data_IF_337723681667
#
_entry.id   IF_337723681667
#
_cell.length_a   1.000
_cell.length_b   1.000
_cell.length_c   1.000
_cell.angle_alpha   90.00
_cell.angle_beta   90.00
_cell.angle_gamma   90.00
#
_symmetry.space_group_name_H-M   'P 1'
#
loop_
_entity.id
_entity.type
_entity.pdbx_description
1 polymer ?
#
# COMPACT_ATOMS: atom_id res chain seq x y z
N UNK A 1 13.09 31.87 2.23
CA UNK A 1 12.92 31.02 3.63
C UNK A 1 11.32 30.69 3.91
N UNK A 2 10.19 31.08 2.44
CA UNK A 2 8.49 30.42 2.63
C UNK A 2 8.18 29.59 1.99
N UNK A 3 9.43 28.82 1.37
CA UNK A 3 9.33 27.36 1.03
C UNK A 3 8.80 26.54 1.71
N UNK A 4 9.95 26.43 3.12
CA UNK A 4 9.72 25.04 3.70
C UNK A 4 8.65 25.21 4.73
N UNK A 5 8.05 26.38 5.14
CA UNK A 5 7.07 26.08 5.98
C UNK A 5 5.63 25.30 5.15
N UNK A 6 5.39 25.95 3.91
CA UNK A 6 4.05 25.24 2.81
C UNK A 6 4.41 24.13 3.14
N UNK A 7 5.54 23.71 2.60
CA UNK A 7 6.04 22.44 2.99
C UNK A 7 5.45 21.29 3.68
N UNK A 8 5.75 22.10 4.96
CA UNK A 8 5.30 20.95 6.38
C UNK A 8 3.98 21.13 6.12
N UNK A 9 3.25 22.26 5.92
CA UNK A 9 1.63 22.14 5.50
C UNK A 9 1.31 21.20 4.69
N UNK A 10 1.48 20.86 4.41
CA UNK A 10 1.11 20.24 2.93
C UNK A 10 1.13 18.70 3.28
N UNK A 11 2.33 18.15 3.96
CA UNK A 11 2.57 16.83 4.43
C UNK A 11 1.54 16.82 5.65
N UNK A 12 1.50 17.56 6.66
CA UNK A 12 0.45 17.68 7.56
C UNK A 12 -0.92 17.13 6.92
N UNK A 13 -1.59 18.27 6.37
CA UNK A 13 -2.43 18.07 5.65
C UNK A 13 -2.91 16.54 5.10
N UNK A 14 -1.68 16.08 4.17
CA UNK A 14 -2.15 15.10 3.86
C UNK A 14 -2.13 13.74 4.84
N UNK A 15 -1.55 13.38 6.11
CA UNK A 15 -1.48 12.79 6.96
C UNK A 15 -2.77 13.02 7.56
N UNK A 16 -3.36 14.26 7.34
CA UNK A 16 -4.86 14.30 8.37
C UNK A 16 -5.76 13.66 7.38
N UNK A 17 -5.85 14.08 6.06
CA UNK A 17 -7.07 13.45 4.91
C UNK A 17 -6.48 11.93 5.57
N UNK A 18 -5.31 11.28 4.82
CA UNK A 18 -5.47 9.93 5.10
C UNK A 18 -5.93 9.25 6.58
N UNK A 19 -5.49 10.02 7.63
CA UNK A 19 -5.77 9.72 9.37
C UNK A 19 -7.13 9.51 9.07
N UNK A 20 -8.04 10.85 8.33
CA UNK A 20 -9.29 10.97 8.39
C UNK A 20 -10.10 9.38 7.83
N UNK A 21 -9.66 9.13 6.46
CA UNK A 21 -10.09 8.75 5.39
C UNK A 21 -10.04 6.92 6.20
N UNK A 22 -8.52 6.63 7.11
CA UNK A 22 -8.52 5.39 8.00
C UNK A 22 -9.62 5.28 8.83
N UNK A 23 -9.51 6.45 9.73
CA UNK A 23 -10.81 6.49 10.79
C UNK A 23 -12.16 6.27 10.25
N UNK A 24 -12.42 6.29 8.86
CA UNK A 24 -13.73 6.44 8.65
C UNK A 24 -13.70 4.60 7.80
N UNK A 25 -12.83 4.65 7.55
CA UNK A 25 -12.26 3.21 6.91
C UNK A 25 -13.13 2.27 8.24
N UNK A 26 -12.23 2.47 9.41
CA UNK A 26 -12.20 1.48 10.91
C UNK A 26 -13.52 1.64 11.34
N UNK A 27 -14.67 2.79 11.16
CA UNK A 27 -15.65 2.85 11.84
C UNK A 27 -17.39 2.11 10.88
N UNK A 28 -16.22 1.90 9.67
CA UNK A 28 -17.93 1.51 8.70
C UNK A 28 -18.37 0.39 9.20
N UNK A 29 -19.47 0.40 9.51
CA UNK A 29 -19.97 -0.65 9.70
C UNK A 29 -20.84 -1.10 8.60
N UNK A 30 -19.91 -1.94 7.75
CA UNK A 30 -20.27 -2.45 6.18
C UNK A 30 -20.76 -4.34 6.62
N UNK A 31 -22.19 -4.12 6.55
CA UNK A 31 -22.84 -5.73 6.54
C UNK A 31 -21.82 -6.76 5.40
N UNK A 32 -21.35 -7.92 5.46
CA UNK A 32 -21.76 -8.97 4.54
C UNK A 32 -22.44 -9.03 3.16
N UNK A 33 -23.91 -8.41 3.78
CA UNK A 33 -24.90 -9.05 2.92
C UNK A 33 -24.62 -7.79 1.86
N UNK A 34 -24.65 -6.06 2.40
CA UNK A 34 -23.71 -5.16 1.59
C UNK A 34 -22.98 -5.09 0.67
N UNK A 35 -21.82 -5.68 1.09
CA UNK A 35 -20.52 -5.85 0.53
C UNK A 35 -20.86 -6.81 -1.06
N UNK A 36 -21.34 -8.13 -0.34
CA UNK A 36 -21.96 -9.06 -1.70
C UNK A 36 -23.03 -8.74 -3.34
N UNK A 37 -23.85 -7.51 -2.34
CA UNK A 37 -24.70 -7.01 -3.30
C UNK A 37 -23.97 -5.75 -4.04
N UNK A 38 -23.09 -5.12 -3.39
CA UNK A 38 -22.55 -4.02 -4.10
C UNK A 38 -21.29 -4.74 -5.21
N UNK A 39 -20.60 -5.52 -4.61
CA UNK A 39 -20.20 -6.56 -5.51
C UNK A 39 -20.66 -7.38 -6.68
N UNK A 40 -21.99 -7.59 -6.50
CA UNK A 40 -22.53 -8.22 -7.48
C UNK A 40 -23.06 -7.09 -8.75
N UNK A 41 -23.58 -6.28 -8.22
CA UNK A 41 -23.52 -4.76 -9.23
C UNK A 41 -22.73 -4.22 -9.99
N UNK A 42 -21.32 -3.66 -9.11
CA UNK A 42 -20.05 -3.65 -9.68
C UNK A 42 -19.87 -4.68 -11.08
N UNK A 43 -19.81 -6.09 -10.53
CA UNK A 43 -19.86 -7.15 -11.61
C UNK A 43 -20.33 -6.94 -12.85
N UNK A 44 -22.20 -7.07 -12.89
CA UNK A 44 -22.68 -6.32 -13.77
C UNK A 44 -22.34 -5.09 -14.72
N UNK A 45 -21.71 -3.61 -13.94
CA UNK A 45 -21.07 -3.27 -14.55
C UNK A 45 -20.06 -2.76 -15.51
N UNK A 46 -19.03 -4.19 -14.78
CA UNK A 46 -17.87 -4.56 -15.41
C UNK A 46 -17.92 -4.93 -16.89
N UNK A 47 -19.53 -6.16 -16.90
CA UNK A 47 -19.39 -6.24 -18.62
C UNK A 47 -19.74 -5.22 -19.39
N UNK A 48 -20.01 -4.10 -18.98
CA UNK A 48 -20.22 -2.64 -20.20
C UNK A 48 -19.01 -2.04 -20.25
N UNK A 49 -18.10 -2.12 -19.18
CA UNK A 49 -16.82 -1.24 -19.07
C UNK A 49 -15.58 -1.36 -18.42
N UNK A 50 -15.33 -3.32 -18.97
CA UNK A 50 -14.01 -3.52 -18.20
C UNK A 50 -12.98 -2.63 -18.04
N UNK A 51 -12.59 -2.33 -18.88
CA UNK A 51 -11.24 -1.20 -18.94
C UNK A 51 -11.26 -0.42 -17.84
N UNK A 52 -12.70 0.56 -17.64
CA UNK A 52 -12.51 1.43 -17.08
C UNK A 52 -12.58 1.30 -15.62
N UNK A 53 -13.29 -0.32 -15.10
CA UNK A 53 -13.65 -0.72 -13.74
C UNK A 53 -12.08 -1.11 -13.55
N UNK A 54 -11.53 -1.74 -14.55
CA UNK A 54 -9.45 -2.29 -14.45
C UNK A 54 -8.96 -1.04 -13.82
N UNK A 55 -9.40 -0.12 -14.15
CA UNK A 55 -8.15 0.97 -13.97
C UNK A 55 -8.71 1.47 -12.95
N UNK A 56 -9.81 1.98 -12.48
CA UNK A 56 -10.24 2.32 -11.73
C UNK A 56 -9.80 1.61 -10.13
N UNK A 57 -10.04 0.26 -10.55
CA UNK A 57 -9.42 -0.96 -9.13
C UNK A 57 -7.63 -0.83 -9.01
N UNK A 58 -6.80 -0.46 -10.22
CA UNK A 58 -5.30 -0.46 -10.52
C UNK A 58 -4.92 0.50 -9.39
N UNK A 59 -6.17 1.55 -9.62
CA UNK A 59 -5.35 2.92 -9.08
C UNK A 59 -5.20 3.28 -7.67
N UNK A 60 -6.76 2.80 -7.42
CA UNK A 60 -7.67 2.45 -5.75
C UNK A 60 -6.24 1.68 -5.09
N UNK A 61 -5.65 0.37 -5.81
CA UNK A 61 -5.01 -0.41 -5.23
C UNK A 61 -3.76 -0.02 -5.11
N UNK A 62 -3.26 0.87 -6.15
CA UNK A 62 -1.79 1.40 -5.89
C UNK A 62 -2.03 2.58 -4.52
N UNK A 63 -2.95 3.13 -4.75
CA UNK A 63 -2.99 4.47 -3.08
C UNK A 63 -3.16 4.12 -1.93
N UNK A 64 -4.02 2.40 -2.10
CA UNK A 64 -4.24 1.96 -0.53
C UNK A 64 -2.76 1.33 -0.90
N UNK A 65 -1.85 0.44 -1.25
CA UNK A 65 -0.80 0.13 -0.89
C UNK A 65 0.27 1.54 -1.35
N UNK A 66 0.74 2.55 -1.33
CA UNK A 66 1.45 3.52 -1.53
C UNK A 66 1.21 4.08 -0.02
N UNK A 67 -0.16 4.14 0.58
CA UNK A 67 -0.23 4.70 1.59
C UNK A 67 -0.67 3.89 2.76
N UNK A 68 -0.03 2.40 2.31
CA UNK A 68 0.04 1.66 3.71
C UNK A 68 -1.47 1.09 4.14
N UNK A 69 -2.45 1.58 3.74
CA UNK A 69 -4.04 1.76 4.68
C UNK A 69 -3.93 -0.39 4.22
N UNK A 70 -4.84 -0.65 5.80
CA UNK A 70 -5.33 -1.26 5.77
C UNK A 70 -6.87 -1.47 4.36
N UNK A 71 -6.94 -2.81 4.37
CA UNK A 71 -8.08 -2.80 3.29
C UNK A 71 -7.91 -3.71 1.95
N UNK A 72 -6.76 -3.65 1.52
CA UNK A 72 -6.45 -4.48 0.20
C UNK A 72 -6.86 -5.50 0.13
N UNK A 73 -6.81 -6.52 1.00
CA UNK A 73 -7.39 -7.80 0.89
C UNK A 73 -9.22 -7.80 0.17
N UNK A 74 -9.85 -6.97 0.92
CA UNK A 74 -10.98 -6.63 0.84
C UNK A 74 -11.08 -6.41 -0.37
N UNK A 75 -10.41 -5.57 -1.19
CA UNK A 75 -10.45 -4.82 -2.21
C UNK A 75 -10.04 -6.24 -3.15
N UNK A 76 -8.91 -6.81 -3.16
CA UNK A 76 -9.22 -8.22 -3.58
C UNK A 76 -9.80 -9.17 -3.87
N UNK A 77 -11.01 -9.24 -3.06
CA UNK A 77 -11.61 -10.06 -3.10
C UNK A 77 -13.19 -9.55 -3.88
N UNK A 78 -13.19 -8.02 -3.23
CA UNK A 78 -14.32 -7.37 -4.48
C UNK A 78 -13.74 -7.68 -5.84
N UNK A 79 -12.42 -7.36 -6.35
CA UNK A 79 -12.21 -7.63 -7.46
C UNK A 79 -12.23 -8.71 -8.20
N UNK A 80 -11.74 -9.52 -7.62
CA UNK A 80 -11.52 -11.03 -8.13
C UNK A 80 -12.58 -11.52 -8.45
N UNK A 81 -14.06 -11.34 -7.35
CA UNK A 81 -15.52 -11.69 -7.79
C UNK A 81 -15.98 -10.98 -9.31
N UNK A 82 -15.37 -9.64 -9.38
CA UNK A 82 -16.02 -8.53 -10.63
C UNK A 82 -15.09 -9.31 -11.70
N UNK A 83 -14.17 -8.95 -11.71
CA UNK A 83 -12.62 -9.39 -13.15
C UNK A 83 -12.04 -10.69 -13.15
N UNK A 84 -12.61 -11.54 -12.05
CA UNK A 84 -12.33 -12.46 -12.08
C UNK A 84 -10.79 -12.99 -11.51
N UNK A 85 -10.56 -14.13 -11.46
CA UNK A 85 -9.11 -14.46 -10.17
C UNK A 85 -7.98 -14.24 -11.08
N UNK A 86 -7.46 -14.30 -12.13
CA UNK A 86 -6.99 -14.18 -13.22
C UNK A 86 -6.18 -12.84 -13.33
N UNK A 87 -7.11 -12.25 -13.92
CA UNK A 87 -6.97 -10.78 -14.35
C UNK A 87 -6.59 -9.42 -12.95
N UNK A 88 -7.88 -10.05 -12.28
CA UNK A 88 -7.31 -9.64 -10.34
C UNK A 88 -6.03 -9.94 -10.27
N UNK A 89 -5.28 -10.96 -9.98
CA UNK A 89 -4.28 -11.36 -9.72
C UNK A 89 -3.09 -10.07 -10.47
N UNK A 90 -3.12 -10.01 -11.85
CA UNK A 90 -2.20 -9.76 -12.52
C UNK A 90 -2.24 -8.41 -12.12
N UNK A 91 -3.36 -7.71 -12.32
CA UNK A 91 -3.57 -6.17 -12.21
C UNK A 91 -3.15 -5.81 -10.33
N UNK A 92 -3.60 -6.49 -9.71
CA UNK A 92 -3.01 -6.06 -8.15
C UNK A 92 -2.01 -6.30 -7.62
N UNK A 93 -0.77 -6.98 -8.83
CA UNK A 93 0.83 -7.33 -8.34
C UNK A 93 1.14 -6.03 -9.58
N UNK A 94 0.58 -5.71 -10.62
CA UNK A 94 1.04 -4.30 -10.81
C UNK A 94 0.86 -3.60 -10.03
N UNK A 95 -0.29 -3.01 -9.27
CA UNK A 95 -0.93 -2.10 -8.58
C UNK A 95 0.22 -2.07 -7.03
N UNK A 96 0.43 -3.49 -6.78
CA UNK A 96 1.29 -3.41 -5.54
C UNK A 96 3.14 -3.23 -5.87
N UNK A 97 3.31 -3.53 -7.01
CA UNK A 97 4.60 -3.34 -7.40
C UNK A 97 4.93 -1.43 -7.50
N UNK A 98 3.68 -0.72 -8.33
CA UNK A 98 3.85 0.29 -8.09
C UNK A 98 3.29 1.25 -6.91
N UNK A 99 2.48 1.08 -5.93
CA UNK A 99 2.51 1.06 -4.45
C UNK A 99 3.60 0.94 -3.82
N UNK A 100 4.57 -0.05 -3.97
CA UNK A 100 5.65 0.11 -3.22
C UNK A 100 7.16 0.94 -3.53
N UNK A 101 7.37 0.79 -4.80
CA UNK A 101 7.81 1.88 -5.36
C UNK A 101 7.24 3.37 -5.04
N UNK A 102 5.89 4.24 -4.55
CA UNK A 102 5.61 5.00 -4.68
C UNK A 102 6.10 5.26 -2.49
N UNK A 103 6.12 4.39 -2.47
CA UNK A 103 6.20 4.51 -0.81
C UNK A 103 7.53 4.35 -0.23
N UNK A 104 8.30 3.70 -1.21
CA UNK A 104 9.81 4.00 -1.14
C UNK A 104 10.23 5.44 -1.18
N UNK A 105 10.17 6.12 -2.34
CA UNK A 105 10.21 7.12 -2.85
C UNK A 105 9.89 8.23 -2.03
N UNK A 106 8.22 8.01 -0.86
CA UNK A 106 8.01 9.04 0.17
C UNK A 106 8.95 8.67 0.56
N UNK A 107 9.56 7.31 1.34
CA UNK A 107 10.32 7.49 2.99
C UNK A 107 11.15 7.97 2.63
N UNK A 108 11.83 8.11 1.01
CA UNK A 108 13.49 8.60 0.88
C UNK A 108 13.36 10.03 0.94
N UNK A 109 12.04 10.97 0.49
CA UNK A 109 11.79 12.02 0.12
C UNK A 109 11.35 12.96 1.35
N UNK A 110 10.42 12.47 1.98
CA UNK A 110 9.47 12.93 2.53
C UNK A 110 9.65 12.89 4.43
N UNK A 111 10.11 11.34 4.49
CA UNK A 111 9.98 10.64 6.03
C UNK A 111 11.27 10.30 6.54
N UNK A 112 12.12 10.44 5.90
CA UNK A 112 13.56 10.49 6.06
C UNK A 112 14.14 10.27 7.45
N UNK A 113 13.79 11.22 7.88
CA UNK A 113 14.35 11.73 9.71
C UNK A 113 13.00 10.61 10.99
N UNK A 114 11.94 10.69 10.06
CA UNK A 114 10.74 9.76 11.07
C UNK A 114 11.23 8.35 11.05
N UNK A 115 11.39 7.65 10.02
CA UNK A 115 11.49 6.14 9.55
C UNK A 115 12.67 5.96 9.87
N UNK A 116 13.65 6.64 9.97
CA UNK A 116 15.48 6.14 10.67
C UNK A 116 15.04 6.20 11.90
N UNK A 117 14.30 7.31 12.60
CA UNK A 117 14.43 7.46 14.35
C UNK A 117 13.10 6.10 14.90
N UNK A 118 12.38 5.41 14.31
CA UNK A 118 11.69 5.02 14.27
C UNK A 118 11.98 3.69 14.19
N UNK A 119 12.64 3.39 13.12
CA UNK A 119 13.15 1.92 12.84
C UNK A 119 14.17 1.56 12.66
N UNK A 120 15.62 3.12 13.66
CA UNK A 120 16.97 2.36 13.83
C UNK A 120 17.36 1.10 14.36
N UNK A 121 16.90 0.27 15.29
CA UNK A 121 17.20 -0.47 15.90
C UNK A 121 16.74 -2.20 14.81
N UNK A 122 16.04 -1.73 13.73
CA UNK A 122 15.69 -3.04 13.38
C UNK A 122 16.23 -2.48 11.52
N UNK A 123 16.96 -1.40 11.42
CA UNK A 123 17.70 -1.20 10.27
C UNK A 123 19.20 -1.55 10.42
N UNK A 124 19.75 -1.91 11.77
CA UNK A 124 20.36 -1.93 12.11
C UNK A 124 21.33 -3.63 11.93
N UNK A 125 19.63 -4.36 12.62
CA UNK A 125 19.12 -5.58 12.16
C UNK A 125 19.39 -6.64 11.04
N UNK A 126 18.54 -5.32 10.23
CA UNK A 126 18.75 -6.18 8.68
C UNK A 126 19.48 -5.65 7.86
N UNK A 127 20.90 -4.69 8.15
CA UNK A 127 22.26 -4.46 7.64
C UNK A 127 22.96 -5.66 8.21
N UNK A 128 23.00 -6.16 8.92
CA UNK A 128 24.20 -6.99 9.70
C UNK A 128 23.36 -8.58 8.57
N UNK A 129 22.03 -8.11 8.65
CA UNK A 129 21.74 -9.93 7.72
C UNK A 129 21.98 -9.60 6.63
N UNK A 130 21.93 -8.68 5.89
CA UNK A 130 22.56 -8.11 4.63
C UNK A 130 24.10 -9.01 4.11
N UNK A 131 24.68 -8.01 5.02
CA UNK A 131 26.59 -8.16 5.16
C UNK A 131 26.89 -10.06 4.92
N UNK A 132 25.87 -10.59 5.64
CA UNK A 132 26.54 -12.13 5.72
C UNK A 132 25.73 -12.82 4.35
N UNK A 133 24.66 -12.77 3.92
CA UNK A 133 24.26 -13.23 2.91
C UNK A 133 23.01 -12.42 1.70
N UNK A 134 23.45 -11.21 1.22
CA UNK A 134 22.21 -10.17 0.52
C UNK A 134 21.31 -10.48 0.15
N UNK A 135 20.81 -12.03 -0.80
CA UNK A 135 19.89 -12.44 -1.56
C UNK A 135 19.31 -13.31 -0.85
N UNK A 136 20.05 -14.36 -0.14
CA UNK A 136 19.18 -15.25 0.80
C UNK A 136 18.65 -14.65 1.66
N UNK A 137 19.24 -13.80 2.74
CA UNK A 137 18.59 -12.78 3.82
C UNK A 137 17.49 -12.12 3.07
N UNK A 138 17.35 -11.66 2.05
CA UNK A 138 16.07 -10.26 1.46
C UNK A 138 15.02 -11.39 1.30
N UNK A 139 15.23 -12.31 0.67
CA UNK A 139 14.26 -13.75 0.35
C UNK A 139 13.61 -14.09 1.40
N UNK A 140 14.75 -14.08 2.88
CA UNK A 140 14.12 -14.93 3.82
C UNK A 140 13.33 -14.02 4.11
N UNK A 141 13.20 -12.44 4.35
CA UNK A 141 12.42 -11.44 4.92
C UNK A 141 11.44 -11.01 3.98
N UNK A 142 11.17 -11.56 3.11
CA UNK A 142 9.78 -11.70 2.23
C UNK A 142 9.44 -12.66 2.01
N UNK A 143 9.81 -13.30 2.40
CA UNK A 143 8.93 -15.15 2.97
C UNK A 143 8.25 -15.30 4.83
N UNK A 144 9.32 -14.37 4.92
CA UNK A 144 8.74 -14.57 6.47
C UNK A 144 7.84 -13.24 6.68
N UNK A 145 6.50 -13.62 7.39
CA UNK A 145 5.83 -12.70 7.73
C UNK A 145 6.16 -11.80 8.83
N UNK A 146 7.56 -11.92 9.26
CA UNK A 146 8.07 -10.96 10.28
C UNK A 146 7.96 -9.40 10.37
N UNK A 147 7.97 -9.03 9.09
CA UNK A 147 7.96 -8.01 9.03
C UNK A 147 6.85 -7.37 7.98
N UNK A 148 5.76 -6.77 7.93
CA UNK A 148 4.09 -6.12 7.12
C UNK A 148 5.09 -6.00 5.96
N UNK A 149 4.78 -6.27 4.63
CA UNK A 149 4.78 -5.50 3.86
C UNK A 149 5.46 -4.00 3.59
N UNK A 150 4.25 -3.23 4.18
CA UNK A 150 4.38 -1.49 4.50
C UNK A 150 5.93 -1.26 5.34
N UNK A 151 5.73 -2.03 6.20
CA UNK A 151 7.58 -1.72 7.04
C UNK A 151 8.49 -1.87 5.99
N UNK A 152 8.89 -3.30 5.21
CA UNK A 152 9.88 -3.81 4.10
C UNK A 152 10.38 -2.67 3.57
N UNK A 153 9.16 -2.24 2.63
CA UNK A 153 9.54 -1.10 1.52
C UNK A 153 9.55 0.32 2.35
N UNK A 154 8.96 0.55 3.32
CA UNK A 154 9.46 2.02 3.96
C UNK A 154 10.99 1.61 3.81
N UNK A 155 11.55 0.38 4.60
CA UNK A 155 13.06 0.42 4.84
C UNK A 155 13.96 0.71 3.49
N UNK A 156 13.29 -0.70 2.45
CA UNK A 156 14.00 -0.76 1.85
C UNK A 156 14.15 0.85 0.85
N UNK A 157 13.25 2.00 1.22
CA UNK A 157 13.27 3.17 0.30
C UNK A 157 14.46 4.07 1.44
N UNK A 158 15.10 3.82 2.17
CA UNK A 158 16.26 4.45 3.02
C UNK A 158 17.33 3.66 2.92
N UNK A 159 17.40 2.46 2.77
CA UNK A 159 18.86 1.19 2.57
C UNK A 159 19.68 1.77 1.29
N UNK A 160 18.72 2.06 0.57
CA UNK A 160 19.09 2.16 -1.29
C UNK A 160 19.54 3.83 -1.39
#
# INVERSE_FOLDING_TARGET
MPQAVQQHWRKTALLLIAAALLFVWMNADVSLQDMLAAQRELAMHFVNNPTLITLIYFGVFVVITALCLPGAGVLMLVGGGCMGFGLCMVVSTAASALGALLTMLFARHFFRSSVEARFADKLDEINKGIDKNEVAYLLSLRLAPIIPFVAFNLLAGLSV
#
